data_IF_103345434694
#
_entry.id   IF_103345434694
#
_cell.length_a   1.000
_cell.length_b   1.000
_cell.length_c   1.000
_cell.angle_alpha   90.00
_cell.angle_beta   90.00
_cell.angle_gamma   90.00
#
_symmetry.space_group_name_H-M   'P 1'
#
loop_
_entity.id
_entity.type
_entity.pdbx_description
1 polymer ?
#
# COMPACT_ATOMS: atom_id res chain seq x y z
N UNK A 1 11.80 -23.46 51.17
CA UNK A 1 10.59 -22.73 50.83
C UNK A 1 11.53 -21.62 49.71
N UNK A 2 11.52 -21.43 48.51
CA UNK A 2 11.82 -21.18 47.34
C UNK A 2 10.48 -20.64 46.79
N UNK A 3 10.25 -19.25 47.35
CA UNK A 3 8.72 -18.98 46.23
C UNK A 3 9.04 -18.51 45.28
N UNK A 4 8.37 -19.11 44.01
CA UNK A 4 8.43 -19.28 42.53
C UNK A 4 8.62 -17.94 42.02
N UNK A 5 9.44 -17.03 41.06
CA UNK A 5 9.77 -16.02 40.68
C UNK A 5 8.30 -16.09 39.49
N UNK A 6 7.90 -15.15 39.68
CA UNK A 6 6.09 -15.42 38.61
C UNK A 6 7.04 -15.09 37.53
N UNK A 7 7.17 -16.19 36.72
CA UNK A 7 7.46 -15.72 35.06
C UNK A 7 6.74 -14.76 34.59
N UNK A 8 6.88 -13.69 34.74
CA UNK A 8 6.13 -12.46 33.91
C UNK A 8 5.94 -13.23 32.50
N UNK A 9 5.01 -13.14 31.78
CA UNK A 9 5.16 -14.00 30.62
C UNK A 9 5.86 -12.69 29.83
N UNK A 10 6.32 -13.04 28.81
CA UNK A 10 6.39 -12.00 27.65
C UNK A 10 4.88 -11.19 26.84
N UNK A 11 3.78 -11.67 27.43
CA UNK A 11 2.34 -11.27 27.18
C UNK A 11 2.26 -10.75 27.91
N UNK A 12 2.58 -10.61 29.47
CA UNK A 12 1.96 -10.10 30.77
C UNK A 12 2.39 -8.47 30.48
N UNK A 13 4.02 -8.33 30.07
CA UNK A 13 5.02 -7.09 29.88
C UNK A 13 4.01 -6.59 28.58
N UNK A 14 3.69 -7.21 27.44
CA UNK A 14 3.05 -6.57 26.46
C UNK A 14 1.64 -5.84 26.36
N UNK A 15 0.75 -6.65 27.20
CA UNK A 15 -0.58 -6.32 27.39
C UNK A 15 -0.78 -5.64 28.50
N UNK A 16 0.34 -5.70 29.84
CA UNK A 16 -0.33 -4.98 30.82
C UNK A 16 0.57 -3.72 30.85
N UNK A 17 1.87 -4.16 30.26
CA UNK A 17 3.23 -2.38 30.20
C UNK A 17 3.01 -1.72 28.87
N UNK A 18 2.86 -2.27 28.24
CA UNK A 18 2.22 -1.08 26.47
C UNK A 18 1.52 0.00 26.93
N UNK A 19 0.58 -0.07 27.98
CA UNK A 19 -0.47 0.28 28.02
C UNK A 19 -1.89 0.83 26.59
N UNK A 20 -2.57 1.79 26.18
CA UNK A 20 -3.06 3.05 24.90
C UNK A 20 -1.90 2.19 24.22
N UNK A 21 -0.69 2.61 24.19
CA UNK A 21 0.17 2.40 22.47
C UNK A 21 0.03 1.19 22.06
N UNK A 22 0.93 0.14 23.18
CA UNK A 22 0.51 -1.09 22.57
C UNK A 22 -0.40 -1.68 21.25
N UNK A 23 -1.62 -1.21 22.32
CA UNK A 23 -2.84 -1.79 21.50
C UNK A 23 -3.31 -0.94 20.28
N UNK A 24 -2.37 0.60 20.20
CA UNK A 24 -2.34 0.81 18.75
C UNK A 24 -1.36 0.28 17.88
N UNK A 25 -0.39 -0.11 18.70
CA UNK A 25 0.34 -0.61 17.66
C UNK A 25 -0.41 -2.09 17.00
N UNK A 26 -0.79 -3.12 17.57
CA UNK A 26 -1.42 -4.01 17.40
C UNK A 26 -2.79 -3.95 16.33
N UNK A 27 -3.76 -2.97 16.31
CA UNK A 27 -4.27 -2.47 15.69
C UNK A 27 -3.32 -2.10 14.33
N UNK A 28 -2.64 -1.43 14.63
CA UNK A 28 -2.11 -0.51 12.95
C UNK A 28 -1.05 -1.92 12.12
N UNK A 29 -1.19 -2.97 13.23
CA UNK A 29 -0.48 -4.29 12.24
C UNK A 29 -1.31 -5.03 11.70
N UNK A 30 -2.40 -4.92 12.27
CA UNK A 30 -4.06 -5.68 11.69
C UNK A 30 -4.23 -4.72 10.28
N UNK A 31 -4.31 -3.76 10.60
CA UNK A 31 -4.48 -2.70 9.42
C UNK A 31 -3.83 -2.87 8.63
N UNK A 32 -2.01 -2.80 8.86
CA UNK A 32 -1.27 -3.19 7.93
C UNK A 32 -1.39 -4.36 7.41
N UNK A 33 -1.34 -5.37 7.71
CA UNK A 33 -1.93 -6.63 6.69
C UNK A 33 -2.87 -6.93 6.45
N UNK A 34 -3.63 -6.48 6.50
CA UNK A 34 -5.40 -6.82 5.68
C UNK A 34 -5.02 -5.39 4.61
N UNK A 35 -4.28 -4.50 4.50
CA UNK A 35 -3.92 -3.92 3.68
C UNK A 35 -2.82 -4.41 2.37
N UNK A 36 -1.56 -4.93 2.96
CA UNK A 36 -1.27 -5.23 2.03
C UNK A 36 -1.33 -6.63 1.02
N UNK A 37 -2.33 -7.43 1.69
CA UNK A 37 -2.43 -8.39 1.51
C UNK A 37 -3.71 -8.26 0.54
N UNK A 38 -4.70 -7.20 0.45
CA UNK A 38 -5.84 -6.54 -0.19
C UNK A 38 -4.72 -5.98 -1.87
N UNK A 39 -3.78 -5.66 -1.33
CA UNK A 39 -3.09 -4.68 -2.39
C UNK A 39 -2.21 -5.50 -3.11
N UNK A 40 -1.84 -6.58 -2.34
CA UNK A 40 -0.76 -7.43 -3.58
C UNK A 40 -1.59 -8.14 -4.25
N UNK A 41 -3.47 -8.52 -4.08
CA UNK A 41 -4.07 -9.56 -4.88
C UNK A 41 -4.57 -8.47 -6.29
N UNK A 42 -4.27 -7.46 -5.84
CA UNK A 42 -5.62 -5.98 -6.48
C UNK A 42 -4.12 -5.96 -7.47
N UNK A 43 -3.08 -5.64 -6.95
CA UNK A 43 -1.82 -5.33 -7.94
C UNK A 43 -1.27 -6.49 -9.20
N UNK A 44 -2.17 -7.59 -8.68
CA UNK A 44 -1.38 -8.90 -9.79
C UNK A 44 -1.68 -8.44 -11.06
N UNK A 45 -0.95 -8.93 -12.05
CA UNK A 45 -0.32 -8.40 -13.30
C UNK A 45 -2.15 -9.35 -14.17
N UNK A 46 -2.30 -10.19 -13.64
CA UNK A 46 -3.61 -10.81 -14.28
C UNK A 46 -4.74 -10.19 -14.47
N UNK A 47 -4.82 -9.33 -13.03
CA UNK A 47 -6.22 -8.61 -12.86
C UNK A 47 -6.44 -7.06 -13.48
N UNK A 48 -5.05 -6.55 -13.92
CA UNK A 48 -4.17 -5.14 -14.14
C UNK A 48 -4.42 -5.25 -15.89
N UNK A 49 -3.90 -6.06 -16.33
CA UNK A 49 -3.31 -6.43 -17.61
C UNK A 49 -3.23 -7.93 -18.29
N UNK A 50 -5.33 -8.04 -18.10
CA UNK A 50 -5.47 -9.55 -18.89
C UNK A 50 -4.92 -10.30 -20.24
N UNK A 51 -4.03 -11.03 -20.29
CA UNK A 51 -3.97 -11.04 -21.78
C UNK A 51 -5.05 -11.59 -22.83
N UNK A 52 -5.85 -11.54 -22.10
CA UNK A 52 -7.73 -12.59 -22.84
C UNK A 52 -8.01 -11.15 -23.42
N UNK A 53 -8.02 -10.05 -22.89
CA UNK A 53 -8.90 -8.54 -22.76
C UNK A 53 -7.73 -8.22 -23.98
N UNK A 54 -6.63 -8.07 -23.90
CA UNK A 54 -5.68 -7.23 -25.28
C UNK A 54 -5.93 -8.24 -26.39
N UNK A 55 -6.10 -9.73 -26.53
CA UNK A 55 -6.41 -10.55 -27.56
C UNK A 55 -7.61 -10.18 -27.84
N UNK A 56 -8.59 -10.15 -27.28
CA UNK A 56 -10.05 -9.67 -27.73
C UNK A 56 -10.20 -8.01 -28.46
N UNK A 57 -9.57 -7.55 -27.45
CA UNK A 57 -9.54 -5.79 -28.05
C UNK A 57 -8.98 -5.92 -29.51
N UNK A 58 -7.86 -6.63 -29.79
CA UNK A 58 -6.83 -6.44 -30.67
C UNK A 58 -7.77 -7.35 -32.41
N UNK A 59 -8.46 -8.14 -32.34
CA UNK A 59 -9.63 -8.80 -32.60
C UNK A 59 -10.47 -7.88 -33.32
N UNK A 60 -11.31 -7.16 -32.34
CA UNK A 60 -11.85 -6.05 -32.38
C UNK A 60 -11.59 -5.21 -33.31
N UNK A 61 -10.51 -4.66 -33.47
CA UNK A 61 -10.27 -3.80 -33.97
C UNK A 61 -9.92 -4.44 -35.44
N UNK A 62 -9.10 -5.18 -35.41
CA UNK A 62 -8.90 -5.93 -36.88
C UNK A 62 -10.22 -6.01 -37.38
N UNK A 63 -11.37 -6.59 -37.30
CA UNK A 63 -12.30 -6.51 -37.25
C UNK A 63 -13.12 -5.15 -37.63
N UNK A 64 -12.14 -3.92 -37.04
CA UNK A 64 -13.09 -2.33 -37.32
C UNK A 64 -14.05 -2.07 -36.42
N UNK A 65 -14.72 -3.34 -35.53
CA UNK A 65 -15.71 -3.31 -34.68
C UNK A 65 -15.49 -2.10 -33.21
N UNK A 66 -15.20 -1.05 -33.41
CA UNK A 66 -14.64 -0.14 -32.31
C UNK A 66 -15.93 0.08 -31.55
N UNK A 67 -17.06 0.11 -31.64
CA UNK A 67 -18.11 0.27 -30.61
C UNK A 67 -18.15 -1.31 -29.75
N UNK A 68 -18.09 -2.75 -30.33
CA UNK A 68 -17.83 -3.80 -29.27
C UNK A 68 -17.24 -3.48 -28.83
N UNK A 69 -15.71 -3.23 -29.12
CA UNK A 69 -14.56 -2.69 -28.30
C UNK A 69 -14.99 -1.80 -27.03
N UNK A 70 -15.71 -0.73 -27.01
CA UNK A 70 -15.71 0.16 -26.25
C UNK A 70 -16.88 -0.58 -25.22
N UNK A 71 -17.93 -1.48 -25.52
CA UNK A 71 -18.77 -2.07 -24.98
C UNK A 71 -18.13 -3.24 -23.78
N UNK A 72 -16.95 -4.15 -25.03
CA UNK A 72 -16.51 -5.27 -23.93
C UNK A 72 -15.74 -4.19 -23.03
N UNK A 73 -15.30 -3.08 -23.27
CA UNK A 73 -14.18 -2.57 -21.78
C UNK A 73 -14.99 -1.70 -21.16
N UNK A 74 -16.05 -0.92 -21.36
CA UNK A 74 -16.41 -0.34 -20.40
C UNK A 74 -17.17 -1.44 -18.68
N UNK A 75 -17.30 -2.47 -19.26
CA UNK A 75 -17.99 -3.19 -18.43
C UNK A 75 -16.39 -3.79 -17.59
N UNK A 76 -15.74 -3.76 -17.97
CA UNK A 76 -14.25 -3.93 -17.28
C UNK A 76 -13.20 -3.49 -15.98
N UNK A 77 -13.24 -3.83 -14.71
CA UNK A 77 -12.26 -3.02 -13.86
C UNK A 77 -10.94 -3.03 -14.25
N UNK A 78 -10.60 -3.76 -15.10
CA UNK A 78 -9.05 -3.23 -15.74
C UNK A 78 -8.46 -2.43 -15.94
N UNK A 79 -6.65 -2.42 -15.53
CA UNK A 79 -6.52 -1.39 -16.37
C UNK A 79 -6.42 -0.75 -17.50
N UNK A 80 -6.42 -1.94 -18.47
CA UNK A 80 -6.02 -1.56 -19.67
C UNK A 80 -7.58 -1.65 -20.80
N UNK A 81 -8.46 -2.13 -20.11
CA UNK A 81 -9.84 -1.54 -20.45
C UNK A 81 -10.07 -0.45 -20.24
N UNK A 82 -10.10 0.33 -18.98
CA UNK A 82 -10.12 1.73 -18.94
C UNK A 82 -9.44 2.96 -19.56
N UNK A 83 -8.22 1.92 -20.22
CA UNK A 83 -7.13 3.28 -21.17
C UNK A 83 -7.70 2.96 -22.13
N UNK A 84 -7.93 1.95 -22.79
CA UNK A 84 -8.68 1.51 -24.17
C UNK A 84 -10.26 2.22 -24.04
N UNK A 85 -11.28 1.98 -23.51
CA UNK A 85 -12.17 2.62 -23.45
C UNK A 85 -12.26 3.96 -23.37
N UNK A 86 -11.22 5.01 -22.74
CA UNK A 86 -10.69 5.92 -22.47
C UNK A 86 -11.02 6.79 -23.99
N UNK A 87 -9.63 6.23 -24.43
CA UNK A 87 -9.23 7.06 -25.29
C UNK A 87 -10.53 6.82 -26.51
N UNK A 88 -10.98 5.86 -26.71
CA UNK A 88 -11.67 5.52 -28.06
C UNK A 88 -13.42 6.14 -27.78
N UNK A 89 -13.55 6.74 -26.80
CA UNK A 89 -15.05 7.66 -26.27
C UNK A 89 -14.10 8.97 -27.26
N UNK A 90 -12.85 9.58 -27.51
CA UNK A 90 -12.50 10.66 -27.72
C UNK A 90 -11.75 10.39 -29.65
N UNK A 91 -12.00 9.45 -29.91
CA UNK A 91 -11.87 8.61 -31.54
C UNK A 91 -12.39 9.82 -32.53
N UNK A 92 -13.55 10.30 -31.93
CA UNK A 92 -14.36 11.37 -33.05
C UNK A 92 -13.33 12.64 -33.44
N UNK A 93 -12.71 12.87 -31.96
CA UNK A 93 -11.80 14.35 -31.90
C UNK A 93 -10.31 13.78 -32.61
N UNK A 94 -10.32 12.75 -33.52
CA UNK A 94 -9.09 12.47 -33.91
C UNK A 94 -8.23 12.07 -33.19
N UNK A 95 -6.74 11.08 -33.86
CA UNK A 95 -5.46 10.38 -33.45
C UNK A 95 -4.82 11.18 -31.71
N UNK A 96 -4.43 12.38 -32.02
CA UNK A 96 -3.99 13.32 -31.05
C UNK A 96 -4.90 13.47 -29.72
N UNK A 97 -6.23 13.33 -30.20
CA UNK A 97 -7.26 13.47 -28.93
C UNK A 97 -7.21 12.40 -28.24
N UNK A 98 -7.12 10.90 -28.76
CA UNK A 98 -7.08 9.97 -28.32
C UNK A 98 -6.02 9.73 -27.24
N UNK A 99 -4.73 9.86 -28.49
CA UNK A 99 -3.60 9.90 -27.26
C UNK A 99 -3.42 10.63 -26.09
N UNK A 100 -3.83 12.36 -26.01
CA UNK A 100 -4.30 12.91 -24.92
C UNK A 100 -5.14 12.32 -23.82
N UNK A 101 -6.33 11.80 -24.70
CA UNK A 101 -7.08 10.82 -23.43
C UNK A 101 -6.29 9.47 -22.62
N UNK A 102 -5.97 9.11 -23.47
CA UNK A 102 -4.77 7.47 -22.97
C UNK A 102 -3.67 8.20 -22.19
N UNK A 103 -3.19 9.28 -22.51
CA UNK A 103 -2.09 10.02 -21.36
C UNK A 103 -2.79 9.76 -20.24
N UNK A 104 -3.71 11.06 -20.34
CA UNK A 104 -4.25 11.16 -19.03
C UNK A 104 -5.26 10.42 -18.06
N UNK A 105 -6.06 9.22 -18.76
CA UNK A 105 -6.00 8.24 -18.57
C UNK A 105 -5.41 7.30 -17.35
N UNK A 106 -3.88 7.12 -17.78
CA UNK A 106 -3.25 6.49 -17.43
C UNK A 106 -2.69 7.23 -16.21
N UNK A 107 -2.23 8.77 -16.26
CA UNK A 107 -2.29 9.10 -15.19
C UNK A 107 -3.07 9.40 -14.12
N UNK A 108 -4.41 9.22 -14.29
CA UNK A 108 -5.48 9.01 -13.52
C UNK A 108 -5.82 8.17 -12.76
N UNK A 109 -5.33 6.88 -13.26
CA UNK A 109 -5.54 5.44 -12.60
C UNK A 109 -4.38 5.34 -11.91
N UNK A 110 -3.30 5.59 -12.65
CA UNK A 110 -1.39 5.11 -11.79
C UNK A 110 -2.21 6.34 -10.29
N UNK A 111 -2.40 7.21 -10.71
CA UNK A 111 -2.47 7.99 -9.21
C UNK A 111 -3.11 7.87 -7.78
N UNK A 112 -4.71 7.05 -8.50
CA UNK A 112 -5.75 6.69 -7.50
C UNK A 112 -4.52 5.29 -6.91
N UNK A 113 -4.11 4.55 -7.90
CA UNK A 113 -3.45 3.15 -7.56
C UNK A 113 -2.32 3.58 -6.54
N UNK A 114 -1.08 4.18 -6.60
CA UNK A 114 -0.66 5.42 -5.99
C UNK A 114 -1.15 5.06 -4.31
N UNK A 115 -2.00 6.73 -4.33
CA UNK A 115 -3.13 6.98 -3.33
C UNK A 115 -3.27 5.89 -2.19
N UNK A 116 -3.80 5.35 -2.89
CA UNK A 116 -4.51 3.65 -2.15
C UNK A 116 -3.50 3.14 -1.14
N UNK A 117 -2.23 2.80 -2.36
CA UNK A 117 -0.94 2.09 -1.06
C UNK A 117 -0.59 3.09 -0.48
N UNK A 118 -0.51 4.21 -0.24
CA UNK A 118 0.64 5.57 0.36
C UNK A 118 -0.04 5.29 1.98
N UNK A 119 -1.45 4.76 2.27
CA UNK A 119 -1.72 4.15 3.84
C UNK A 119 -0.37 3.09 4.40
N UNK A 120 0.06 2.24 3.83
CA UNK A 120 1.22 1.59 3.93
C UNK A 120 2.58 2.47 4.42
N UNK A 121 2.67 3.49 3.26
CA UNK A 121 3.95 4.19 3.71
C UNK A 121 3.75 5.26 5.31
N UNK A 122 2.39 5.71 5.45
CA UNK A 122 2.09 6.30 6.08
C UNK A 122 2.29 5.21 7.63
N UNK A 123 1.46 4.20 7.67
CA UNK A 123 1.46 3.26 8.58
C UNK A 123 3.67 2.95 8.97
N UNK A 124 3.92 2.60 8.02
CA UNK A 124 5.54 2.53 7.76
C UNK A 124 6.20 3.63 8.91
N UNK A 125 6.02 5.22 8.54
CA UNK A 125 6.44 6.08 9.38
C UNK A 125 6.01 6.29 10.54
N UNK A 126 4.53 6.02 10.90
CA UNK A 126 4.05 5.70 12.41
C UNK A 126 4.21 5.29 13.10
N UNK A 127 4.32 4.17 12.92
CA UNK A 127 4.29 3.08 13.91
C UNK A 127 5.92 3.01 14.34
N UNK A 128 7.18 3.27 14.11
CA UNK A 128 7.82 3.55 14.88
C UNK A 128 8.22 4.77 15.67
N UNK A 129 7.47 5.47 15.31
CA UNK A 129 7.13 7.02 16.28
C UNK A 129 6.33 6.71 17.10
N UNK A 130 5.50 5.82 17.03
CA UNK A 130 4.36 5.59 18.49
C UNK A 130 4.96 5.14 19.38
N UNK A 131 5.97 3.74 18.60
CA UNK A 131 7.03 2.84 19.29
C UNK A 131 8.00 3.55 20.59
N UNK A 132 8.75 5.14 19.89
CA UNK A 132 9.21 5.74 20.46
C UNK A 132 8.35 6.26 21.58
N UNK A 133 7.38 7.01 21.63
CA UNK A 133 6.27 7.49 22.28
C UNK A 133 6.15 6.50 23.36
N UNK A 134 6.26 5.83 22.89
CA UNK A 134 5.82 4.16 24.16
C UNK A 134 7.48 4.13 25.12
N UNK A 135 8.50 3.96 24.68
CA UNK A 135 9.63 4.36 25.23
C UNK A 135 9.90 5.62 25.96
N UNK A 136 9.43 6.96 25.69
CA UNK A 136 9.31 8.57 26.48
C UNK A 136 8.48 7.84 27.51
N UNK A 137 7.10 7.72 27.04
CA UNK A 137 5.93 7.40 28.33
C UNK A 137 6.43 6.55 29.38
N UNK A 138 7.27 5.34 29.15
CA UNK A 138 7.47 4.60 30.34
C UNK A 138 8.38 4.92 31.12
N UNK A 139 9.31 5.85 30.33
CA UNK A 139 10.57 6.32 31.32
C UNK A 139 10.08 7.28 32.22
N UNK A 140 9.00 8.41 31.57
CA UNK A 140 8.20 9.15 32.59
C UNK A 140 7.77 8.58 33.64
N UNK A 141 6.73 7.25 33.58
CA UNK A 141 6.35 6.42 34.23
C UNK A 141 7.42 6.02 35.83
N UNK A 142 8.69 5.20 34.68
CA UNK A 142 9.57 4.76 35.91
C UNK A 142 9.98 6.02 36.84
N UNK A 143 10.45 7.18 36.57
CA UNK A 143 10.45 8.43 37.32
C UNK A 143 9.48 8.73 38.12
N UNK A 144 8.51 8.51 37.93
CA UNK A 144 7.24 8.87 38.55
C UNK A 144 6.97 8.22 39.71
N UNK A 145 7.29 6.90 39.80
CA UNK A 145 7.53 5.59 40.28
C UNK A 145 7.91 5.76 41.53
N UNK A 146 9.54 6.09 40.97
CA UNK A 146 10.60 6.33 42.24
C UNK A 146 9.95 7.61 43.42
N UNK A 147 9.26 9.01 42.43
CA UNK A 147 9.09 9.93 43.35
C UNK A 147 7.58 9.88 44.43
N UNK A 148 7.09 8.37 44.16
CA UNK A 148 6.01 8.16 45.20
C UNK A 148 6.20 7.42 45.68
N UNK A 149 7.55 6.59 45.46
CA UNK A 149 8.26 5.56 47.02
C UNK A 149 8.59 6.49 47.86
N UNK A 150 9.12 7.80 47.80
CA UNK A 150 9.81 8.42 48.63
C UNK A 150 10.84 7.91 49.19
N UNK A 151 11.87 6.80 48.42
CA UNK A 151 12.76 6.60 48.33
C UNK A 151 14.09 6.32 47.59
N UNK A 152 14.89 5.77 48.20
CA UNK A 152 16.06 5.09 46.96
C UNK A 152 15.63 4.24 45.93
N UNK A 153 15.76 4.46 44.89
CA UNK A 153 15.50 3.93 43.38
C UNK A 153 15.69 1.91 43.44
N UNK A 154 14.64 1.44 43.37
CA UNK A 154 14.87 -0.18 43.44
C UNK A 154 15.15 -0.07 41.69
N UNK A 155 16.23 -0.68 41.84
CA UNK A 155 16.35 -1.15 40.47
C UNK A 155 15.55 -2.35 39.90
N UNK A 156 15.26 -3.07 40.62
CA UNK A 156 14.15 -3.58 40.14
C UNK A 156 12.59 -3.44 39.46
N UNK A 157 12.23 -2.28 40.04
CA UNK A 157 11.00 -1.22 39.32
C UNK A 157 11.37 -0.18 38.29
N UNK A 158 12.57 0.10 38.33
CA UNK A 158 13.15 0.52 36.50
C UNK A 158 13.47 0.11 35.90
N UNK A 159 14.02 -1.86 36.09
CA UNK A 159 14.17 -2.35 35.27
C UNK A 159 12.89 -2.71 34.04
N UNK A 160 11.56 -2.75 34.83
CA UNK A 160 10.43 -3.36 34.74
C UNK A 160 10.32 -2.33 33.91
N UNK A 161 9.89 -1.17 34.11
CA UNK A 161 9.32 -0.27 33.71
C UNK A 161 9.88 0.49 32.32
N UNK A 162 11.37 0.28 32.17
CA UNK A 162 12.53 0.32 30.89
C UNK A 162 12.42 -0.66 30.13
N UNK A 163 12.22 -1.97 30.46
CA UNK A 163 12.03 -3.08 29.76
C UNK A 163 10.72 -3.48 28.77
N UNK A 164 9.60 -2.80 29.67
CA UNK A 164 8.05 -2.66 28.92
C UNK A 164 8.28 -1.82 27.67
N UNK A 165 9.12 -0.24 27.66
CA UNK A 165 9.35 0.87 27.35
C UNK A 165 10.35 0.50 25.73
N UNK A 166 11.09 -0.68 26.13
CA UNK A 166 11.85 -1.15 25.09
C UNK A 166 11.39 -2.23 23.89
N UNK A 167 10.36 -2.96 24.74
CA UNK A 167 9.72 -4.02 23.75
C UNK A 167 8.61 -3.03 22.95
N UNK A 168 7.69 -1.85 23.32
CA UNK A 168 6.66 -1.45 22.76
C UNK A 168 7.93 -1.01 21.42
N UNK A 169 9.30 -0.81 21.47
CA UNK A 169 9.82 0.00 20.14
C UNK A 169 10.08 -0.72 19.37
N UNK A 170 11.00 -2.36 20.15
CA UNK A 170 10.50 -2.91 18.99
C UNK A 170 9.54 -3.22 18.25
N UNK A 171 8.02 -3.49 18.40
CA UNK A 171 7.08 -3.81 18.06
C UNK A 171 6.70 -3.13 17.11
N UNK A 172 6.57 -1.18 17.26
CA UNK A 172 6.56 -0.28 16.20
C UNK A 172 7.85 -0.76 14.97
N UNK A 173 8.86 -1.16 14.98
CA UNK A 173 9.95 -1.24 14.17
C UNK A 173 9.51 -2.75 13.33
N UNK A 174 9.08 -3.35 14.34
CA UNK A 174 8.31 -4.91 13.97
C UNK A 174 7.52 -4.64 12.52
N UNK A 175 6.29 -3.64 13.04
CA UNK A 175 5.63 -3.29 12.43
C UNK A 175 5.44 -2.52 10.91
N UNK A 176 7.07 -1.68 10.96
CA UNK A 176 7.20 -0.99 10.21
C UNK A 176 8.04 -1.20 9.07
N UNK A 177 8.71 -1.92 9.00
CA UNK A 177 9.86 -2.51 7.99
C UNK A 177 8.97 -3.41 7.48
N UNK A 178 8.11 -4.61 7.21
CA UNK A 178 7.86 -5.11 6.65
C UNK A 178 6.43 -4.34 5.61
N UNK A 179 6.00 -3.11 6.49
CA UNK A 179 4.77 -1.99 5.93
C UNK A 179 5.55 -1.09 4.94
N UNK A 180 6.65 -0.36 5.06
CA UNK A 180 7.31 0.21 4.01
C UNK A 180 8.09 -1.05 2.90
N UNK A 181 8.54 -1.98 3.40
CA UNK A 181 9.32 -3.44 2.30
C UNK A 181 7.92 -3.70 1.26
N UNK A 182 6.47 -3.60 1.69
CA UNK A 182 5.46 -3.64 0.82
C UNK A 182 4.96 -2.93 0.06
N UNK A 183 4.74 -1.26 0.61
CA UNK A 183 4.86 -0.37 -0.10
C UNK A 183 5.74 0.08 -1.21
N UNK A 184 6.74 -0.24 -0.95
CA UNK A 184 8.18 -0.24 -2.01
C UNK A 184 7.84 -1.19 -3.32
N UNK A 185 7.69 -2.81 -2.78
CA UNK A 185 7.15 -3.60 -3.43
C UNK A 185 6.00 -3.35 -4.57
N UNK A 186 5.20 -2.99 -3.98
CA UNK A 186 4.10 -2.80 -4.74
C UNK A 186 3.60 -1.53 -5.47
N UNK A 187 4.43 -0.10 -5.16
CA UNK A 187 4.80 0.65 -5.72
C UNK A 187 5.35 0.67 -7.30
N UNK A 188 6.48 -0.22 -7.14
CA UNK A 188 7.20 -0.59 -8.19
C UNK A 188 6.25 -1.34 -9.01
N UNK A 189 5.72 -2.25 -8.80
CA UNK A 189 4.77 -2.92 -9.48
C UNK A 189 3.53 -1.78 -10.21
N UNK A 190 3.25 -0.82 -9.82
CA UNK A 190 2.31 -0.19 -10.13
C UNK A 190 3.01 0.64 -11.36
N UNK A 191 4.15 0.74 -11.50
CA UNK A 191 5.04 1.72 -12.14
C UNK A 191 5.24 0.84 -13.00
N UNK A 192 5.88 0.21 -12.81
CA UNK A 192 5.96 -1.61 -14.12
C UNK A 192 4.52 -1.97 -15.63
N UNK A 193 3.57 -1.72 -14.54
CA UNK A 193 2.31 -2.51 -14.78
C UNK A 193 1.54 -0.95 -15.96
N UNK A 194 1.53 -0.15 -15.17
CA UNK A 194 1.70 1.30 -15.93
C UNK A 194 2.04 1.42 -17.12
N UNK A 195 3.44 1.39 -16.89
CA UNK A 195 4.00 1.46 -18.05
C UNK A 195 3.57 0.31 -19.08
N UNK A 196 3.95 -0.79 -18.89
CA UNK A 196 3.29 -2.00 -19.79
C UNK A 196 2.03 -1.86 -20.48
N UNK A 197 1.28 -1.08 -19.84
CA UNK A 197 -0.12 -1.06 -20.12
C UNK A 197 -0.43 0.04 -20.84
N UNK A 198 0.70 0.88 -20.53
CA UNK A 198 0.37 2.27 -21.41
C UNK A 198 0.71 1.94 -23.22
N UNK A 199 1.71 1.30 -23.05
CA UNK A 199 2.48 0.41 -23.93
C UNK A 199 1.65 0.19 -25.21
N UNK A 200 0.66 -0.93 -24.38
CA UNK A 200 0.03 -2.19 -24.96
C UNK A 200 -1.42 -0.88 -25.63
N UNK A 201 -1.79 0.01 -24.66
CA UNK A 201 -2.92 0.30 -25.19
C UNK A 201 -2.26 1.69 -26.60
N UNK A 202 -1.50 2.19 -26.40
CA UNK A 202 -0.67 2.92 -27.47
C UNK A 202 -0.25 2.46 -28.90
N UNK A 203 -0.08 1.10 -28.92
CA UNK A 203 -0.04 0.22 -29.32
C UNK A 203 -1.35 -0.57 -30.53
N UNK A 204 -2.15 0.04 -29.45
CA UNK A 204 -3.64 -0.79 -30.31
C UNK A 204 -3.86 0.27 -30.55
N UNK A 205 -4.07 1.75 -30.53
CA UNK A 205 -4.53 2.71 -30.73
C UNK A 205 -3.53 3.63 -32.26
N UNK A 206 -2.42 2.65 -32.24
CA UNK A 206 -1.74 3.20 -33.20
C UNK A 206 -2.39 3.06 -34.73
N UNK A 207 -3.06 2.18 -34.93
CA UNK A 207 -3.62 1.44 -36.19
C UNK A 207 -4.55 2.99 -36.66
N UNK A 208 -4.87 3.72 -35.99
CA UNK A 208 -6.04 4.86 -35.87
C UNK A 208 -5.02 6.19 -36.63
N UNK A 209 -3.12 5.60 -36.38
CA UNK A 209 -2.41 6.82 -36.66
C UNK A 209 -2.50 7.48 -38.26
N UNK A 210 -2.50 8.39 -39.05
CA UNK A 210 -3.01 8.80 -39.97
C UNK A 210 -1.99 8.91 -40.36
N UNK A 211 -1.90 7.80 -42.13
CA UNK A 211 -0.87 7.60 -42.66
C UNK A 211 -0.42 9.10 -43.70
N UNK A 212 1.32 9.63 -42.47
CA UNK A 212 1.18 11.06 -43.12
C UNK A 212 1.83 10.73 -44.30
N UNK A 213 1.17 11.58 -45.31
CA UNK A 213 1.71 11.36 -46.93
C UNK A 213 2.74 12.36 -47.28
N UNK A 214 3.83 11.59 -47.31
CA UNK A 214 5.19 12.39 -47.12
C UNK A 214 5.08 13.38 -48.58
N UNK A 215 5.67 14.55 -48.67
CA UNK A 215 5.38 15.29 -49.77
C UNK A 215 6.31 15.03 -50.83
#
# INVERSE_FOLDING_TARGET
MMLAAAEQTFWDVYIAGGGLIGYAIIALSIVMLSLAIKYFIEIRRGNMLPQAVRKQVQQLFTAKQYREAIELTSHRPDYLSYLVSSSLAESPHGYPAMERALEKASEERTTKMLRSIEWLNVIGNVAPMMGLLGTVSGMIEAFFTIVRKGGMPNAGDLAQSIGVALVTTLDGLLVAIPAMAAYAALRNRIDAMSSEGMKVAQDLISTFRPVRKMP
#
